data_IF_348954365689
#
_entry.id   IF_348954365689
#
_cell.length_a   1.000
_cell.length_b   1.000
_cell.length_c   1.000
_cell.angle_alpha   90.00
_cell.angle_beta   90.00
_cell.angle_gamma   90.00
#
_symmetry.space_group_name_H-M   'P 1'
#
loop_
_entity.id
_entity.type
_entity.pdbx_description
1 polymer ?
#
# COMPACT_ATOMS: atom_id res chain seq x y z
N UNK A 1 3.66 -9.82 -77.63
CA UNK A 1 2.48 -8.67 -78.11
C UNK A 1 1.56 -9.03 -76.47
N UNK A 2 1.50 -8.49 -75.98
CA UNK A 2 0.40 -7.50 -75.39
C UNK A 2 -0.62 -8.35 -75.34
N UNK A 3 -1.38 -7.76 -73.86
CA UNK A 3 -1.62 -6.37 -72.30
C UNK A 3 -2.53 -6.76 -71.83
N UNK A 4 -2.71 -6.54 -71.05
CA UNK A 4 -3.25 -6.23 -69.54
C UNK A 4 -4.34 -6.35 -69.03
N UNK A 5 -5.38 -6.58 -67.95
CA UNK A 5 -5.28 -5.00 -67.41
C UNK A 5 -5.30 -5.14 -65.53
N UNK A 6 -4.90 -4.15 -64.91
CA UNK A 6 -5.57 -3.54 -64.05
C UNK A 6 -6.26 -4.33 -62.68
N UNK A 7 -6.08 -3.83 -61.67
CA UNK A 7 -4.88 -2.93 -60.72
C UNK A 7 -5.36 -3.18 -58.99
N UNK A 8 -4.39 -2.69 -58.09
CA UNK A 8 -4.95 -2.81 -56.73
C UNK A 8 -3.93 -3.82 -55.62
N UNK A 9 -3.70 -3.30 -54.97
CA UNK A 9 -3.55 -2.56 -53.86
C UNK A 9 -2.93 -0.99 -53.61
N UNK A 10 -3.45 -0.32 -53.80
CA UNK A 10 -3.18 1.23 -53.02
C UNK A 10 -1.88 0.81 -51.90
N UNK A 11 -0.72 1.60 -52.58
CA UNK A 11 -0.10 2.07 -51.36
C UNK A 11 -0.02 2.84 -50.47
N UNK A 12 -0.52 2.07 -49.09
CA UNK A 12 -0.26 3.12 -47.68
C UNK A 12 1.40 2.55 -47.55
N UNK A 13 1.27 4.28 -48.09
CA UNK A 13 3.23 4.58 -47.56
C UNK A 13 2.72 5.42 -46.17
N UNK A 14 2.37 4.16 -45.37
CA UNK A 14 2.83 3.95 -43.46
C UNK A 14 3.93 4.79 -43.56
N UNK A 15 3.55 6.26 -44.02
CA UNK A 15 5.10 7.53 -43.65
C UNK A 15 5.20 7.00 -42.01
N UNK A 16 6.43 6.26 -41.94
CA UNK A 16 6.98 5.99 -40.82
C UNK A 16 7.84 7.33 -39.93
N UNK A 17 6.44 7.90 -38.68
CA UNK A 17 6.81 9.19 -38.62
C UNK A 17 7.95 8.53 -37.83
N UNK A 18 9.28 9.11 -38.07
CA UNK A 18 10.63 9.05 -37.25
C UNK A 18 10.14 10.07 -36.48
N UNK A 19 9.89 9.82 -34.92
CA UNK A 19 10.13 10.31 -33.76
C UNK A 19 11.35 10.86 -33.63
N UNK A 20 11.38 12.02 -33.65
CA UNK A 20 13.03 12.15 -32.50
C UNK A 20 13.50 11.61 -31.84
N UNK A 21 14.62 11.11 -31.89
CA UNK A 21 15.47 10.16 -30.99
C UNK A 21 14.98 10.28 -29.49
N UNK A 22 14.11 10.29 -28.69
CA UNK A 22 13.57 10.49 -27.30
C UNK A 22 12.81 11.27 -27.21
N UNK A 23 11.70 10.75 -28.00
CA UNK A 23 10.40 10.35 -27.85
C UNK A 23 9.49 9.34 -27.46
N UNK A 24 9.15 9.48 -26.71
CA UNK A 24 8.78 7.70 -26.15
C UNK A 24 7.55 8.17 -26.47
N UNK A 25 7.06 7.66 -27.83
CA UNK A 25 6.00 7.23 -28.27
C UNK A 25 5.48 5.91 -27.98
N UNK A 26 4.43 5.64 -27.82
CA UNK A 26 3.85 4.38 -27.91
C UNK A 26 3.28 3.80 -28.93
N UNK A 27 3.99 3.38 -29.72
CA UNK A 27 4.02 2.66 -31.47
C UNK A 27 2.96 1.57 -30.85
N UNK A 28 2.43 1.43 -31.93
CA UNK A 28 1.51 -0.13 -32.01
C UNK A 28 0.78 -0.65 -30.78
N UNK A 29 0.71 0.24 -29.55
CA UNK A 29 0.00 -0.05 -28.72
C UNK A 29 -1.74 0.70 -28.36
N UNK A 30 -2.63 -0.13 -27.98
CA UNK A 30 -3.57 0.52 -28.00
C UNK A 30 -4.38 1.66 -27.39
N UNK A 31 -4.81 2.99 -27.45
CA UNK A 31 -5.15 4.09 -27.25
C UNK A 31 -4.74 3.84 -25.53
N UNK A 32 -5.99 2.93 -24.96
CA UNK A 32 -6.40 2.87 -23.74
C UNK A 32 -4.84 2.04 -23.08
N UNK A 33 -3.89 1.86 -23.24
CA UNK A 33 -2.62 1.02 -22.70
C UNK A 33 -1.91 2.13 -23.12
N UNK A 34 -1.72 3.07 -24.00
CA UNK A 34 -1.12 4.10 -23.55
C UNK A 34 -1.36 5.63 -22.99
N UNK A 35 -2.86 5.52 -22.50
CA UNK A 35 -3.25 6.31 -21.75
C UNK A 35 -3.20 5.55 -19.99
N UNK A 36 -2.64 4.27 -19.86
CA UNK A 36 -2.85 3.66 -18.57
C UNK A 36 -1.08 3.77 -18.53
N UNK A 37 -0.15 3.33 -19.06
CA UNK A 37 1.17 3.93 -19.23
C UNK A 37 1.46 5.64 -18.50
N UNK A 38 1.04 6.04 -19.27
CA UNK A 38 0.59 7.85 -19.08
C UNK A 38 0.27 7.60 -17.55
N UNK A 39 -0.73 7.57 -17.22
CA UNK A 39 -1.08 7.41 -15.84
C UNK A 39 -0.01 7.08 -14.68
N UNK A 40 0.65 5.93 -14.87
CA UNK A 40 1.37 5.09 -14.08
C UNK A 40 2.98 6.11 -13.94
N UNK A 41 3.44 6.52 -15.22
CA UNK A 41 4.70 7.02 -15.46
C UNK A 41 4.19 8.48 -14.33
N UNK A 42 2.93 9.26 -14.69
CA UNK A 42 2.82 10.45 -14.19
C UNK A 42 2.93 9.90 -12.52
N UNK A 43 2.21 8.74 -11.87
CA UNK A 43 2.20 8.82 -10.35
C UNK A 43 3.91 8.19 -9.80
N UNK A 44 4.50 7.13 -10.90
CA UNK A 44 5.58 7.04 -10.65
C UNK A 44 6.87 7.81 -10.02
N UNK A 45 5.89 9.23 -11.14
CA UNK A 45 7.37 10.23 -11.18
C UNK A 45 7.35 11.07 -10.21
N UNK A 46 6.53 11.16 -9.38
CA UNK A 46 5.86 12.19 -8.76
C UNK A 46 7.29 12.51 -7.73
N UNK A 47 7.51 13.80 -7.70
CA UNK A 47 8.84 14.28 -7.01
C UNK A 47 8.22 13.85 -5.34
N UNK A 48 8.90 13.26 -4.62
CA UNK A 48 9.08 13.19 -2.95
C UNK A 48 8.40 14.47 -2.77
N UNK A 49 6.95 14.40 -1.93
CA UNK A 49 6.48 15.69 -1.37
C UNK A 49 7.19 16.55 -1.05
N UNK A 50 7.08 17.93 -0.73
CA UNK A 50 8.02 18.93 -0.51
C UNK A 50 8.48 18.81 0.87
N UNK A 51 7.65 18.18 1.81
CA UNK A 51 8.15 17.62 2.75
C UNK A 51 8.93 16.44 3.65
N UNK A 52 9.40 15.92 2.73
CA UNK A 52 10.46 15.04 2.25
C UNK A 52 11.66 15.60 1.45
N UNK A 53 11.64 16.70 0.71
CA UNK A 53 12.92 17.08 0.39
C UNK A 53 13.73 17.93 1.29
N UNK A 54 14.89 17.14 1.74
CA UNK A 54 15.35 17.91 2.48
C UNK A 54 16.02 18.82 1.15
N UNK A 55 15.77 19.69 1.07
CA UNK A 55 16.34 20.90 0.63
C UNK A 55 17.14 21.75 1.54
N UNK A 56 18.03 22.00 1.79
CA UNK A 56 18.57 23.12 2.62
C UNK A 56 18.24 23.84 1.87
N UNK A 57 17.41 25.31 2.40
CA UNK A 57 17.36 26.45 1.11
C UNK A 57 18.68 27.31 1.16
N UNK A 58 19.26 27.47 -0.48
CA UNK A 58 20.44 28.09 -0.53
C UNK A 58 21.34 28.72 0.50
N UNK A 59 20.29 29.11 1.60
CA UNK A 59 21.03 30.31 2.58
C UNK A 59 20.63 29.66 4.17
N UNK A 60 20.39 28.27 4.05
CA UNK A 60 20.22 27.94 5.02
C UNK A 60 21.52 27.70 5.97
N UNK A 61 22.05 28.18 6.66
CA UNK A 61 23.40 28.05 7.48
C UNK A 61 22.28 27.30 8.67
N UNK A 62 22.27 25.75 8.59
CA UNK A 62 22.22 25.11 9.80
C UNK A 62 23.61 24.87 10.64
N UNK A 63 23.95 26.27 10.85
CA UNK A 63 24.64 25.83 12.45
C UNK A 63 24.08 26.70 13.24
N UNK A 64 23.93 25.50 14.63
CA UNK A 64 23.36 26.13 15.66
C UNK A 64 24.57 27.01 15.99
N UNK A 65 24.41 29.02 16.77
CA UNK A 65 25.10 29.17 17.14
C UNK A 65 25.97 28.18 18.38
N UNK A 66 27.80 28.61 17.81
CA UNK A 66 28.83 28.29 18.77
C UNK A 66 28.58 29.00 20.32
N UNK A 67 28.35 28.41 21.09
CA UNK A 67 27.98 28.59 22.38
C UNK A 67 29.40 30.06 22.77
N UNK A 68 29.21 31.55 22.59
CA UNK A 68 30.43 31.70 22.85
C UNK A 68 30.70 31.80 24.59
N UNK A 69 31.82 32.45 24.84
CA UNK A 69 32.13 32.98 26.09
C UNK A 69 31.29 34.17 26.90
N UNK A 70 30.53 33.43 28.01
CA UNK A 70 29.70 34.46 28.75
C UNK A 70 30.63 36.19 29.16
N UNK A 71 30.13 37.35 28.19
CA UNK A 71 30.86 38.07 28.72
C UNK A 71 29.65 39.18 30.37
N UNK A 72 29.75 39.38 30.76
CA UNK A 72 29.48 39.85 32.23
C UNK A 72 28.20 41.08 31.41
N UNK A 73 27.39 40.91 31.74
CA UNK A 73 26.56 42.27 32.37
C UNK A 73 27.04 43.66 31.91
N UNK A 74 26.36 44.35 30.96
CA UNK A 74 25.94 45.87 30.62
C UNK A 74 24.98 45.94 30.22
N UNK A 75 24.43 46.80 31.06
CA UNK A 75 23.17 46.83 31.00
C UNK A 75 22.47 48.56 30.10
N UNK A 76 22.07 48.17 29.00
CA UNK A 76 21.79 49.24 27.85
C UNK A 76 20.80 48.95 27.55
N UNK A 77 19.52 49.72 27.63
CA UNK A 77 17.80 49.30 27.27
C UNK A 77 18.06 50.19 25.98
N UNK A 78 17.27 48.80 24.63
CA UNK A 78 17.19 49.38 23.47
C UNK A 78 15.82 49.45 23.76
N UNK A 79 14.72 50.25 24.07
CA UNK A 79 13.47 50.34 24.06
C UNK A 79 13.13 50.14 21.72
N UNK A 80 13.20 49.10 21.33
CA UNK A 80 12.90 49.16 19.66
C UNK A 80 12.78 48.00 19.25
N UNK A 81 11.90 47.50 20.31
CA UNK A 81 11.34 45.76 19.47
C UNK A 81 9.81 45.34 20.54
N UNK A 82 8.88 46.41 20.38
CA UNK A 82 7.61 46.47 20.81
C UNK A 82 6.83 46.60 19.90
N UNK A 83 6.71 46.71 18.92
CA UNK A 83 6.08 47.01 17.87
C UNK A 83 4.55 45.84 16.84
N UNK A 84 5.74 44.57 16.73
CA UNK A 84 4.91 43.50 15.75
C UNK A 84 4.30 42.50 16.60
N UNK A 85 3.93 42.83 17.57
CA UNK A 85 3.46 41.58 18.17
C UNK A 85 1.98 41.34 18.86
N UNK A 86 1.49 42.23 18.30
CA UNK A 86 -0.12 42.59 18.71
C UNK A 86 -0.74 42.14 18.04
N UNK A 87 -0.75 42.21 16.37
CA UNK A 87 -1.71 42.06 15.74
C UNK A 87 -1.99 40.21 15.41
N UNK A 88 -0.75 39.65 15.62
CA UNK A 88 -0.66 37.82 15.00
C UNK A 88 -1.50 37.44 16.59
N UNK A 89 -2.18 37.57 17.10
CA UNK A 89 -2.55 36.60 18.49
C UNK A 89 -3.81 36.03 18.12
N UNK A 90 -5.03 36.91 17.28
CA UNK A 90 -6.45 36.52 16.83
C UNK A 90 -6.37 35.73 15.71
N UNK A 91 -5.23 35.90 14.70
CA UNK A 91 -4.94 34.51 13.61
C UNK A 91 -4.60 33.44 14.10
N UNK A 92 -3.99 33.35 15.02
CA UNK A 92 -3.44 32.01 15.87
C UNK A 92 -4.21 31.24 16.51
N UNK A 93 -5.34 32.49 17.14
CA UNK A 93 -6.20 31.27 17.91
C UNK A 93 -7.07 31.00 16.80
N UNK A 94 -7.57 31.37 15.43
CA UNK A 94 -8.62 30.99 14.65
C UNK A 94 -7.91 29.92 14.15
N UNK A 95 -6.45 29.84 13.61
CA UNK A 95 -5.84 28.29 13.28
C UNK A 95 -5.96 27.35 14.33
N UNK A 96 -5.84 27.20 15.46
CA UNK A 96 -5.67 25.91 16.94
C UNK A 96 -7.35 25.91 16.93
N UNK A 97 -8.41 26.78 16.76
CA UNK A 97 -9.72 26.61 16.40
C UNK A 97 -10.05 25.78 15.25
N UNK A 98 -9.81 26.01 14.02
CA UNK A 98 -10.01 25.46 13.27
C UNK A 98 -9.13 23.87 12.76
N UNK A 99 -7.95 23.55 13.18
CA UNK A 99 -7.17 22.87 13.97
C UNK A 99 -8.34 21.48 14.94
N UNK A 100 -8.44 21.78 15.73
CA UNK A 100 -9.37 21.64 16.78
C UNK A 100 -10.74 20.58 16.15
N UNK A 101 -11.52 21.72 15.37
CA UNK A 101 -12.57 21.26 14.38
C UNK A 101 -12.34 20.05 13.90
N UNK A 102 -11.37 20.15 12.94
CA UNK A 102 -10.78 19.26 12.11
C UNK A 102 -10.58 17.67 12.82
N UNK A 103 -9.82 18.46 13.35
CA UNK A 103 -9.59 16.59 14.76
C UNK A 103 -10.45 16.15 15.26
N UNK A 104 -11.75 16.86 15.43
CA UNK A 104 -12.73 16.44 16.22
C UNK A 104 -13.69 15.82 15.12
N UNK A 105 -13.92 16.34 13.78
CA UNK A 105 -14.84 15.58 12.98
C UNK A 105 -14.20 14.66 12.16
N UNK A 106 -12.54 14.40 12.44
CA UNK A 106 -11.60 12.88 11.93
C UNK A 106 -12.17 12.05 12.94
N UNK A 107 -12.39 12.73 14.20
CA UNK A 107 -12.68 11.66 15.23
C UNK A 107 -13.90 10.74 15.36
N UNK A 108 -14.79 11.57 14.85
CA UNK A 108 -16.12 11.23 14.58
C UNK A 108 -16.53 9.99 13.31
N UNK A 109 -15.40 10.30 12.60
CA UNK A 109 -15.80 9.75 11.05
C UNK A 109 -14.79 8.34 11.40
N UNK A 110 -13.53 8.62 12.38
CA UNK A 110 -13.37 7.65 12.48
C UNK A 110 -14.12 5.85 13.74
N UNK A 111 -14.65 6.85 14.54
CA UNK A 111 -15.85 6.20 15.67
C UNK A 111 -16.68 5.43 14.69
N UNK A 112 -17.46 6.37 13.50
CA UNK A 112 -18.31 5.54 13.13
C UNK A 112 -17.79 4.72 12.06
N UNK A 113 -16.58 4.30 11.86
CA UNK A 113 -15.79 3.48 10.94
C UNK A 113 -15.19 1.80 12.22
N UNK A 114 -15.12 2.34 13.33
CA UNK A 114 -15.49 1.46 13.82
C UNK A 114 -16.52 1.11 14.37
N UNK A 115 -17.67 1.33 14.94
CA UNK A 115 -18.95 0.84 14.72
C UNK A 115 -18.94 -0.14 13.63
N UNK A 116 -19.43 0.72 12.75
CA UNK A 116 -19.51 -0.71 11.16
C UNK A 116 -18.52 -1.75 11.30
N UNK A 117 -17.36 -1.60 11.71
CA UNK A 117 -16.50 -2.69 11.57
C UNK A 117 -16.84 -3.86 12.76
N UNK A 118 -17.24 -3.54 13.31
CA UNK A 118 -17.67 -4.16 14.70
C UNK A 118 -19.05 -4.63 14.41
N UNK A 119 -20.30 -4.18 13.60
CA UNK A 119 -20.97 -4.96 12.94
C UNK A 119 -20.58 -5.95 12.03
N UNK A 120 -20.11 -5.59 11.30
CA UNK A 120 -19.58 -6.98 10.42
C UNK A 120 -18.63 -8.18 10.84
N UNK A 121 -17.65 -7.52 12.02
CA UNK A 121 -17.19 -8.73 12.91
C UNK A 121 -17.82 -9.68 13.01
N UNK A 122 -19.19 -9.01 13.99
CA UNK A 122 -20.04 -9.70 14.94
C UNK A 122 -20.90 -10.77 13.61
N UNK A 123 -21.58 -10.36 12.21
CA UNK A 123 -22.27 -10.59 11.44
C UNK A 123 -21.30 -11.90 10.81
N UNK A 124 -20.14 -12.02 10.73
CA UNK A 124 -18.71 -12.89 9.90
C UNK A 124 -19.36 -13.83 11.11
N UNK A 125 -19.09 -13.92 12.69
CA UNK A 125 -19.05 -14.65 13.51
C UNK A 125 -20.24 -15.52 13.56
N UNK A 126 -21.28 -14.74 13.47
CA UNK A 126 -22.96 -15.64 13.25
C UNK A 126 -22.57 -16.26 12.29
N UNK A 127 -22.49 -16.19 11.41
CA UNK A 127 -22.07 -16.92 10.06
C UNK A 127 -21.69 -18.37 9.89
N UNK A 128 -20.43 -18.06 10.83
CA UNK A 128 -19.07 -19.06 10.75
C UNK A 128 -19.90 -19.95 12.04
N UNK A 129 -20.65 -19.35 13.05
CA UNK A 129 -20.80 -20.00 14.09
C UNK A 129 -21.97 -21.31 13.39
N UNK A 130 -23.24 -20.38 12.66
CA UNK A 130 -23.92 -20.98 12.12
C UNK A 130 -23.67 -22.20 10.80
N UNK A 131 -22.09 -21.80 10.16
CA UNK A 131 -22.29 -22.61 9.72
C UNK A 131 -21.15 -24.27 10.18
N UNK A 132 -20.44 -23.46 11.45
CA UNK A 132 -19.83 -25.12 12.59
C UNK A 132 -21.03 -26.17 12.88
N UNK A 133 -22.18 -25.28 13.03
CA UNK A 133 -23.28 -25.82 13.67
C UNK A 133 -24.34 -26.58 12.47
N UNK A 134 -23.97 -26.26 11.29
CA UNK A 134 -24.57 -27.40 10.42
C UNK A 134 -23.68 -28.41 9.73
N UNK A 135 -22.06 -27.91 9.87
CA UNK A 135 -21.22 -29.35 10.04
C UNK A 135 -21.35 -30.01 10.96
N UNK A 136 -21.36 -29.63 12.28
CA UNK A 136 -22.07 -30.58 13.45
C UNK A 136 -22.93 -31.68 13.36
N UNK A 137 -23.78 -31.05 12.43
CA UNK A 137 -25.31 -31.89 12.16
C UNK A 137 -24.88 -33.12 10.65
N UNK A 138 -24.01 -32.39 10.39
CA UNK A 138 -23.57 -33.66 9.00
C UNK A 138 -22.53 -34.53 9.22
N UNK A 139 -22.05 -34.22 10.32
CA UNK A 139 -20.46 -34.94 10.78
C UNK A 139 -21.17 -36.90 11.52
N UNK A 140 -22.38 -36.53 11.36
CA UNK A 140 -22.84 -38.03 12.37
C UNK A 140 -23.29 -38.84 11.24
N UNK A 141 -23.18 -38.87 9.76
CA UNK A 141 -23.14 -40.12 9.08
C UNK A 141 -21.79 -40.48 8.49
N UNK A 142 -20.93 -41.72 8.81
CA UNK A 142 -20.23 -42.09 8.83
C UNK A 142 -20.65 -43.58 8.36
N UNK A 143 -21.18 -43.64 7.03
CA UNK A 143 -21.59 -44.97 6.12
C UNK A 143 -20.60 -46.32 7.04
N UNK A 144 -21.09 -46.94 7.39
CA UNK A 144 -20.44 -48.19 7.76
C UNK A 144 -19.99 -48.39 6.48
N UNK A 145 -18.36 -48.31 6.17
CA UNK A 145 -17.29 -49.21 5.46
C UNK A 145 -17.90 -50.56 5.82
N UNK A 146 -18.50 -51.57 5.25
CA UNK A 146 -18.45 -52.84 5.73
C UNK A 146 -17.08 -53.36 5.64
N UNK A 147 -16.77 -53.84 6.90
CA UNK A 147 -15.09 -53.61 7.12
C UNK A 147 -15.11 -55.76 6.49
N UNK A 148 -15.08 -55.24 5.23
CA UNK A 148 -13.86 -56.31 4.48
C UNK A 148 -12.56 -56.60 5.51
N UNK A 149 -12.75 -57.54 6.24
CA UNK A 149 -12.20 -58.48 7.53
C UNK A 149 -10.77 -58.68 6.31
N UNK A 150 -9.90 -57.47 6.05
CA UNK A 150 -8.35 -57.50 5.61
C UNK A 150 -7.16 -58.35 6.98
N UNK A 151 -7.96 -59.88 6.53
CA UNK A 151 -6.70 -60.46 7.23
C UNK A 151 -5.35 -60.17 7.31
N UNK A 152 -5.04 -59.64 8.91
CA UNK A 152 -3.96 -58.99 9.42
C UNK A 152 -2.87 -60.18 8.75
N UNK A 153 -2.39 -59.71 7.72
CA UNK A 153 -1.37 -61.06 7.34
C UNK A 153 -0.17 -60.12 7.66
N UNK A 154 0.45 -60.53 8.72
CA UNK A 154 2.06 -59.38 9.63
C UNK A 154 2.70 -60.34 8.60
N UNK A 155 3.75 -59.75 7.98
CA UNK A 155 4.19 -60.10 6.61
C UNK A 155 5.74 -60.53 7.53
N UNK A 156 6.43 -60.99 7.43
CA UNK A 156 7.55 -61.81 8.34
C UNK A 156 8.56 -60.58 8.30
N UNK A 157 8.95 -59.67 7.84
CA UNK A 157 9.49 -58.60 8.00
C UNK A 157 9.46 -57.65 8.95
N UNK A 158 8.19 -57.43 9.78
CA UNK A 158 7.87 -56.88 10.72
C UNK A 158 8.41 -57.79 12.07
N UNK A 159 8.41 -58.60 11.83
CA UNK A 159 8.49 -59.92 12.78
C UNK A 159 10.17 -59.75 13.65
N UNK A 160 10.30 -59.55 12.30
CA UNK A 160 12.73 -59.62 12.22
C UNK A 160 12.99 -58.72 13.02
N UNK A 161 12.34 -57.39 12.67
CA UNK A 161 12.93 -55.86 13.08
C UNK A 161 12.74 -55.86 14.56
N UNK A 162 11.30 -56.36 14.82
CA UNK A 162 11.32 -56.16 16.70
C UNK A 162 12.05 -57.33 17.29
N UNK A 163 12.58 -58.56 16.58
CA UNK A 163 13.41 -59.16 17.48
C UNK A 163 14.80 -58.61 18.01
N UNK A 164 15.25 -58.00 16.58
CA UNK A 164 16.82 -57.52 16.89
C UNK A 164 16.46 -56.06 17.62
N UNK A 165 15.36 -55.62 17.68
CA UNK A 165 14.98 -54.12 19.17
C UNK A 165 15.31 -54.89 20.43
N UNK A 166 14.68 -56.29 20.55
CA UNK A 166 14.87 -56.44 21.97
C UNK A 166 16.45 -57.27 22.08
N UNK A 167 16.66 -57.76 21.69
CA UNK A 167 18.18 -58.37 21.66
C UNK A 167 19.23 -57.58 21.77
N UNK A 168 19.15 -55.92 21.76
CA UNK A 168 19.75 -55.20 22.24
C UNK A 168 20.23 -54.46 23.39
N UNK A 169 19.10 -54.85 24.38
CA UNK A 169 18.47 -54.32 25.64
C UNK A 169 18.88 -55.73 26.40
#
# INVERSE_FOLDING_TARGET
METGPSEEPSGQKESQEISPAGLLVFAGSSKQDANLAKQFWISASMYPPSESQLMLRRDSSQRLPVAGPRRSRGSEKSHSSQSFHLANNKNRDMFAEALKIQESEEKVKYLQKAKTREEILQLLRKQREERISKELISLPYKPKAKEHKAKKVVSESDQKDQEEVKALD
#
